data_IF_844433145264
#
_entry.id   IF_844433145264
#
_cell.length_a   1.000
_cell.length_b   1.000
_cell.length_c   1.000
_cell.angle_alpha   90.00
_cell.angle_beta   90.00
_cell.angle_gamma   90.00
#
_symmetry.space_group_name_H-M   'P 1'
#
loop_
_entity.id
_entity.type
_entity.pdbx_description
1 polymer ?
#
# COMPACT_ATOMS: atom_id res chain seq x y z
N UNK A 1 -0.43 8.07 10.69
CA UNK A 1 0.17 8.20 8.90
C UNK A 1 1.31 9.45 8.81
N UNK A 2 2.07 8.72 8.32
CA UNK A 2 3.60 10.11 8.48
C UNK A 2 3.33 11.19 7.35
N UNK A 3 3.62 12.29 8.13
CA UNK A 3 2.86 13.29 7.43
C UNK A 3 3.86 13.97 6.69
N UNK A 4 5.14 12.96 6.13
CA UNK A 4 5.74 13.50 5.35
C UNK A 4 5.40 12.39 4.20
N UNK A 5 4.95 11.21 4.79
CA UNK A 5 4.71 10.00 3.57
C UNK A 5 2.96 10.92 2.80
N UNK A 6 2.37 11.49 3.98
CA UNK A 6 1.20 12.10 2.92
C UNK A 6 0.96 13.47 2.41
N UNK A 7 2.94 13.99 3.08
CA UNK A 7 2.69 15.25 1.99
C UNK A 7 2.25 15.47 0.77
N UNK A 8 2.54 14.49 -0.22
CA UNK A 8 1.83 14.34 -1.32
C UNK A 8 0.16 13.78 -1.31
N UNK A 9 -0.39 13.46 -0.39
CA UNK A 9 -1.36 12.77 -0.09
C UNK A 9 -2.39 13.52 1.34
N UNK A 10 -3.06 14.81 0.70
CA UNK A 10 -3.72 15.32 1.67
C UNK A 10 -4.74 14.47 2.00
N UNK A 11 -4.81 14.10 3.06
CA UNK A 11 -6.02 14.33 3.82
C UNK A 11 -6.56 14.89 4.62
N UNK A 12 -8.23 15.33 4.71
CA UNK A 12 -8.92 16.88 5.02
C UNK A 12 -8.66 17.25 6.50
N UNK A 13 -7.59 16.39 6.88
CA UNK A 13 -7.32 17.01 8.81
C UNK A 13 -8.45 16.56 9.67
N UNK A 14 -10.15 15.70 9.23
CA UNK A 14 -10.48 15.43 10.16
C UNK A 14 -10.83 13.90 10.74
N UNK A 15 -10.79 13.44 11.73
CA UNK A 15 -11.34 12.07 12.23
C UNK A 15 -13.13 11.84 11.70
N UNK A 16 -13.61 10.54 11.02
CA UNK A 16 -12.85 10.07 10.21
C UNK A 16 -12.13 9.63 9.16
N UNK A 17 -12.57 10.92 8.22
CA UNK A 17 -11.86 11.40 7.24
C UNK A 17 -10.31 11.26 6.83
N UNK A 18 -9.67 11.37 7.41
CA UNK A 18 -8.04 11.41 7.60
C UNK A 18 -7.82 10.12 7.42
N UNK A 19 -8.45 9.41 7.38
CA UNK A 19 -8.00 8.07 7.30
C UNK A 19 -6.85 7.25 5.99
N UNK A 20 -7.09 8.28 5.02
CA UNK A 20 -7.02 7.83 3.62
C UNK A 20 -6.12 9.21 2.95
N UNK A 21 -4.91 8.69 2.62
CA UNK A 21 -4.18 9.42 1.24
C UNK A 21 -4.76 8.87 0.24
N UNK A 22 -5.68 9.74 -0.07
CA UNK A 22 -6.82 9.50 -1.04
C UNK A 22 -6.30 10.23 -2.66
N UNK A 23 -5.97 11.82 -2.28
CA UNK A 23 -6.11 12.59 -3.17
C UNK A 23 -4.42 12.69 -3.53
N UNK A 24 -3.74 12.00 -4.12
CA UNK A 24 -2.44 13.54 -4.73
C UNK A 24 -1.92 13.76 -6.19
N UNK A 25 -1.71 14.83 -6.29
CA UNK A 25 -1.23 15.47 -7.58
C UNK A 25 -0.47 14.95 -8.50
N UNK A 26 0.49 13.85 -8.11
CA UNK A 26 1.16 12.98 -8.78
C UNK A 26 0.63 11.48 -8.63
N UNK A 27 -0.35 10.93 -7.89
CA UNK A 27 -1.19 9.76 -8.38
C UNK A 27 -1.07 8.88 -9.51
N UNK A 28 -1.75 9.89 -10.16
CA UNK A 28 -1.37 9.37 -12.05
C UNK A 28 -0.07 8.91 -12.81
N UNK A 29 0.81 9.54 -11.99
CA UNK A 29 2.25 9.67 -12.78
C UNK A 29 3.17 8.06 -11.92
N UNK A 30 3.08 8.30 -10.59
CA UNK A 30 3.60 7.22 -9.93
C UNK A 30 2.93 6.14 -9.35
N UNK A 31 1.77 6.25 -9.03
CA UNK A 31 1.05 5.71 -7.42
C UNK A 31 -0.18 4.94 -8.49
N UNK A 32 -1.17 5.48 -9.29
CA UNK A 32 -2.25 4.32 -10.18
C UNK A 32 -1.46 3.45 -11.09
N UNK A 33 -0.35 3.50 -11.27
CA UNK A 33 0.37 2.81 -12.64
C UNK A 33 1.05 1.31 -11.89
N UNK A 34 1.53 1.72 -10.76
CA UNK A 34 1.68 0.32 -9.71
C UNK A 34 0.50 -0.10 -8.61
N UNK A 35 -0.48 0.70 -8.50
CA UNK A 35 -1.53 -0.02 -7.98
C UNK A 35 -2.58 -1.12 -8.84
N UNK A 36 -2.32 -0.48 -10.28
CA UNK A 36 -3.22 -1.30 -11.23
C UNK A 36 -1.98 -2.46 -11.91
N UNK A 37 -1.12 -2.45 -11.85
CA UNK A 37 -0.41 -3.66 -11.48
C UNK A 37 -0.30 -4.38 -10.59
N UNK A 38 -0.79 -3.91 -9.26
CA UNK A 38 -1.11 -5.02 -8.39
C UNK A 38 -2.56 -5.15 -8.35
N UNK A 39 -3.55 -4.68 -8.80
CA UNK A 39 -4.94 -5.03 -9.17
C UNK A 39 -5.21 -6.44 -10.40
N UNK A 40 -4.31 -5.91 -11.58
CA UNK A 40 -4.18 -6.76 -12.69
C UNK A 40 -3.63 -8.21 -11.83
N UNK A 41 -2.12 -8.31 -11.55
CA UNK A 41 -1.45 -9.14 -10.51
C UNK A 41 -2.93 -10.02 -9.92
N UNK A 42 -3.52 -9.09 -9.34
CA UNK A 42 -4.59 -9.80 -8.01
C UNK A 42 -5.53 -10.55 -9.14
N UNK A 43 -6.32 -10.10 -10.57
CA UNK A 43 -7.03 -10.90 -11.18
C UNK A 43 -6.41 -11.77 -11.91
N UNK A 44 -4.79 -12.05 -12.16
CA UNK A 44 -4.45 -12.82 -13.26
C UNK A 44 -4.26 -14.49 -13.57
N UNK A 45 -4.69 -14.83 -12.38
CA UNK A 45 -5.53 -16.22 -11.74
C UNK A 45 -6.73 -16.70 -12.54
N UNK A 46 -7.36 -16.00 -13.63
CA UNK A 46 -8.25 -16.72 -14.30
C UNK A 46 -9.33 -16.52 -13.09
N UNK A 47 -9.80 -15.54 -12.31
CA UNK A 47 -11.14 -15.29 -11.29
C UNK A 47 -9.97 -16.08 -10.32
N UNK A 48 -9.55 -16.44 -9.87
CA UNK A 48 -8.73 -17.90 -9.13
C UNK A 48 -7.82 -16.28 -8.42
N UNK A 49 -8.10 -16.85 -6.67
CA UNK A 49 -7.23 -16.15 -5.92
C UNK A 49 -5.88 -16.79 -6.44
N UNK A 50 -4.39 -15.51 -6.62
CA UNK A 50 -3.22 -15.72 -6.62
C UNK A 50 -2.15 -16.30 -5.56
N UNK A 51 -1.47 -17.28 -5.03
CA UNK A 51 -1.05 -17.16 -4.38
C UNK A 51 0.46 -16.41 -3.70
N UNK A 52 0.89 -16.12 -2.56
CA UNK A 52 1.58 -14.97 -2.35
C UNK A 52 2.80 -15.42 -2.20
N UNK A 53 3.90 -16.01 -2.58
CA UNK A 53 5.45 -16.64 -2.54
C UNK A 53 5.99 -16.29 -0.70
N UNK A 54 6.16 -17.20 -0.36
CA UNK A 54 6.99 -17.41 1.15
C UNK A 54 5.70 -17.10 2.24
N UNK A 55 4.68 -17.02 1.71
CA UNK A 55 3.59 -16.98 2.85
C UNK A 55 2.42 -18.23 2.58
N UNK A 56 1.31 -18.35 2.87
CA UNK A 56 0.31 -18.96 3.15
C UNK A 56 -0.92 -18.36 2.79
N UNK A 57 -0.99 -17.11 2.15
CA UNK A 57 -1.80 -15.87 1.95
C UNK A 57 -1.73 -16.36 0.33
N UNK A 58 -3.03 -15.72 0.20
CA UNK A 58 -3.59 -15.90 -1.22
C UNK A 58 -4.34 -13.99 -1.96
N UNK A 59 -3.49 -13.59 -2.65
CA UNK A 59 -4.12 -12.44 -3.21
C UNK A 59 -5.11 -12.52 -3.85
N UNK A 60 -6.21 -11.61 -4.28
CA UNK A 60 -7.62 -11.58 -5.21
C UNK A 60 -8.38 -10.32 -5.29
N UNK A 61 -8.72 -10.15 -6.07
CA UNK A 61 -9.13 -8.58 -6.53
C UNK A 61 -10.70 -7.66 -5.41
N UNK A 62 -10.68 -6.85 -5.67
CA UNK A 62 -11.38 -5.97 -4.36
C UNK A 62 -12.64 -5.64 -5.43
N UNK A 63 -13.67 -6.68 -5.94
CA UNK A 63 -14.66 -6.05 -6.54
C UNK A 63 -15.82 -4.90 -6.60
N UNK A 64 -15.73 -4.67 -5.80
CA UNK A 64 -16.28 -3.20 -5.04
C UNK A 64 -15.79 -1.95 -4.69
N UNK A 65 -14.44 -2.27 -4.63
CA UNK A 65 -13.33 -0.72 -4.53
C UNK A 65 -12.22 -1.13 -4.76
N UNK A 66 -11.71 -0.40 -6.08
CA UNK A 66 -10.62 -0.83 -6.86
C UNK A 66 -9.47 -0.29 -5.77
N UNK A 67 -9.58 0.70 -4.70
CA UNK A 67 -8.54 0.86 -4.38
C UNK A 67 -7.81 -0.13 -3.02
N UNK A 68 -8.74 -1.14 -3.08
CA UNK A 68 -7.88 -2.15 -2.12
C UNK A 68 -8.26 -3.96 -2.83
N UNK A 69 -6.82 -4.75 -2.39
CA UNK A 69 -7.24 -5.79 -3.10
C UNK A 69 -7.53 -6.76 -1.22
N UNK A 70 -7.81 -7.88 -1.26
CA UNK A 70 -8.00 -8.93 -0.72
C UNK A 70 -6.83 -9.53 -0.59
N UNK A 71 -6.97 -10.03 0.98
CA UNK A 71 -5.99 -11.33 1.15
C UNK A 71 -6.58 -11.86 1.76
N UNK A 72 -6.24 -13.15 2.08
CA UNK A 72 -6.57 -14.39 3.13
C UNK A 72 -5.87 -15.21 3.42
N UNK A 73 -5.67 -15.75 4.27
CA UNK A 73 -5.10 -16.72 4.75
C UNK A 73 -5.96 -17.87 5.25
N UNK A 74 -6.11 -17.67 6.92
CA UNK A 74 -7.73 -18.10 7.30
C UNK A 74 -8.61 -17.10 7.57
N UNK A 75 -8.21 -16.20 7.55
CA UNK A 75 -9.60 -14.85 7.26
C UNK A 75 -9.23 -14.02 6.38
N UNK A 76 -10.36 -13.33 5.97
CA UNK A 76 -10.05 -12.37 4.60
C UNK A 76 -9.66 -11.11 5.29
N UNK A 77 -8.82 -10.28 4.86
CA UNK A 77 -8.62 -8.83 4.81
C UNK A 77 -8.40 -7.95 3.95
N UNK A 78 -8.64 -6.60 3.83
CA UNK A 78 -8.12 -5.51 2.62
C UNK A 78 -7.01 -5.31 2.78
N UNK A 79 -6.29 -5.30 1.85
CA UNK A 79 -5.32 -3.89 1.87
C UNK A 79 -5.57 -3.24 1.27
N UNK A 80 -4.85 -1.89 1.24
CA UNK A 80 -5.34 -0.52 1.03
C UNK A 80 -3.78 -0.21 0.19
N UNK A 81 -4.25 0.45 -0.95
CA UNK A 81 -3.21 1.39 -1.91
C UNK A 81 -1.96 1.69 -1.18
N UNK A 82 -2.91 2.98 -0.02
CA UNK A 82 -1.67 3.32 0.61
C UNK A 82 -0.83 2.84 1.70
N UNK A 83 -1.05 1.62 2.19
CA UNK A 83 -0.93 0.68 3.32
C UNK A 83 1.03 -0.12 2.25
N UNK A 84 0.26 -0.27 1.07
CA UNK A 84 1.04 -0.86 0.02
C UNK A 84 2.44 -0.10 -0.38
N UNK A 85 1.91 1.55 -0.88
CA UNK A 85 2.88 2.47 -0.74
C UNK A 85 3.33 3.32 0.33
N UNK A 86 3.10 3.25 1.70
CA UNK A 86 3.68 2.96 2.87
C UNK A 86 5.02 2.46 2.73
N UNK A 87 4.61 1.30 2.96
CA UNK A 87 5.89 -0.05 2.86
C UNK A 87 6.68 0.49 1.81
N UNK A 88 6.79 0.75 0.60
CA UNK A 88 7.58 0.91 -0.42
C UNK A 88 8.19 2.37 -0.21
N UNK A 89 7.72 3.07 -0.02
CA UNK A 89 8.37 4.34 0.74
C UNK A 89 9.50 4.37 1.93
N UNK A 90 8.86 3.77 2.98
CA UNK A 90 9.50 3.34 4.17
C UNK A 90 10.48 2.17 4.16
N UNK A 91 9.96 0.92 3.50
CA UNK A 91 10.41 -0.04 3.80
C UNK A 91 9.62 -0.96 5.19
N UNK A 92 9.25 -0.33 5.70
CA UNK A 92 8.23 -1.08 6.99
C UNK A 92 6.81 -0.46 7.13
N UNK A 93 5.84 -1.35 7.27
CA UNK A 93 4.42 -1.28 7.74
C UNK A 93 4.25 -1.66 8.66
N UNK A 94 4.69 -0.54 9.62
CA UNK A 94 4.81 -1.50 11.05
C UNK A 94 3.69 -1.60 11.51
N UNK A 95 3.32 -2.54 13.09
CA UNK A 95 2.14 -2.41 13.39
C UNK A 95 1.50 -1.57 14.12
N UNK A 96 0.32 -0.39 13.56
CA UNK A 96 -0.67 -0.14 14.83
C UNK A 96 -0.52 -0.35 16.14
N UNK A 97 0.37 0.31 16.84
CA UNK A 97 0.24 -0.34 18.37
C UNK A 97 -1.47 0.57 19.15
N UNK A 98 -2.02 -0.48 19.90
CA UNK A 98 -3.29 0.29 20.38
C UNK A 98 -3.11 1.39 20.93
N UNK A 99 -3.31 2.84 20.75
CA UNK A 99 -3.71 3.87 21.57
C UNK A 99 -2.32 5.02 20.82
N UNK A 100 -1.81 4.38 19.59
CA UNK A 100 -1.12 5.17 18.97
C UNK A 100 -1.98 5.63 17.24
N UNK A 101 -3.62 5.63 17.53
CA UNK A 101 -4.15 6.31 16.48
C UNK A 101 -4.56 7.33 15.89
N UNK A 102 -3.72 8.52 16.83
CA UNK A 102 -4.00 9.69 16.59
C UNK A 102 -2.08 10.04 16.21
N UNK A 103 -1.04 9.22 16.43
CA UNK A 103 0.30 9.42 16.01
C UNK A 103 0.42 9.57 14.85
N UNK A 104 0.31 10.24 13.81
CA UNK A 104 0.78 10.61 12.39
C UNK A 104 1.36 9.73 12.08
N UNK A 105 2.82 9.49 12.89
CA UNK A 105 4.11 8.42 12.91
C UNK A 105 3.78 6.98 12.28
N UNK A 106 2.93 6.62 13.28
CA UNK A 106 2.61 5.80 13.38
C UNK A 106 1.34 4.46 11.41
N UNK A 107 1.71 3.73 11.38
CA UNK A 107 0.51 3.14 10.81
C UNK A 107 -0.92 2.83 10.73
N UNK A 108 -1.55 3.21 10.21
CA UNK A 108 -3.23 2.94 10.49
C UNK A 108 -3.20 1.28 10.77
N UNK A 109 -2.79 0.44 10.16
CA UNK A 109 -3.00 -0.72 10.26
C UNK A 109 -2.09 -1.51 11.03
N UNK A 110 -3.37 -2.23 11.86
CA UNK A 110 -2.97 -2.93 13.19
C UNK A 110 -2.53 -4.40 12.55
N UNK A 111 -2.84 -4.69 10.85
CA UNK A 111 -2.28 -6.14 10.47
C UNK A 111 -1.00 -6.24 10.10
N UNK A 112 -0.58 -7.24 10.64
CA UNK A 112 0.90 -7.76 9.54
C UNK A 112 1.16 -7.74 8.47
N UNK A 113 1.26 -6.73 7.29
CA UNK A 113 1.57 -6.37 6.41
C UNK A 113 2.52 -6.81 5.47
N UNK A 114 3.84 -6.30 6.06
CA UNK A 114 5.00 -6.57 5.47
C UNK A 114 5.20 -7.89 4.49
N UNK A 115 5.19 -8.80 5.26
CA UNK A 115 5.54 -10.31 4.35
C UNK A 115 4.48 -10.80 3.40
N UNK A 116 3.45 -10.09 3.32
CA UNK A 116 2.38 -9.98 2.18
C UNK A 116 2.21 -9.08 0.87
N UNK A 117 3.27 -7.62 1.61
CA UNK A 117 3.53 -7.15 0.19
C UNK A 117 4.82 -7.53 0.39
N UNK A 118 5.75 -7.87 0.62
CA UNK A 118 6.89 -8.22 0.06
C UNK A 118 6.69 -9.26 -0.61
N UNK A 119 5.87 -10.30 -0.90
CA UNK A 119 5.55 -11.07 -1.96
C UNK A 119 5.08 -10.53 -2.72
N UNK A 120 4.13 -9.77 -2.76
CA UNK A 120 3.39 -8.88 -4.08
C UNK A 120 4.74 -7.94 -4.71
N UNK A 121 5.51 -7.35 -4.28
CA UNK A 121 6.70 -7.14 -5.02
C UNK A 121 7.81 -8.19 -5.63
N UNK A 122 7.78 -9.20 -5.21
CA UNK A 122 8.32 -10.23 -5.60
C UNK A 122 7.73 -10.77 -7.03
N UNK A 123 6.61 -11.03 -6.89
CA UNK A 123 5.33 -11.02 -8.31
C UNK A 123 5.23 -10.09 -9.26
N UNK A 124 5.61 -8.89 -8.68
CA UNK A 124 5.44 -7.86 -9.59
C UNK A 124 7.15 -7.45 -10.72
N UNK A 125 8.10 -8.60 -9.68
CA UNK A 125 9.52 -8.78 -10.53
C UNK A 125 10.42 -7.59 -9.19
N UNK A 126 9.73 -7.38 -8.28
CA UNK A 126 11.44 -7.06 -7.38
C UNK A 126 11.07 -5.22 -7.44
N UNK A 127 11.73 -5.12 -6.08
CA UNK A 127 11.78 -3.27 -5.80
C UNK A 127 12.66 -2.53 -6.64
N UNK A 128 12.73 -3.71 -7.76
CA UNK A 128 13.58 -2.51 -8.84
C UNK A 128 12.74 -1.98 -10.20
N UNK A 129 11.42 -2.66 -10.00
CA UNK A 129 10.78 -2.07 -11.37
C UNK A 129 10.69 -1.04 -11.82
N UNK A 130 10.08 -0.26 -12.83
CA UNK A 130 10.07 1.64 -12.99
C UNK A 130 9.32 1.99 -12.33
N UNK A 131 7.24 1.52 -12.22
CA UNK A 131 6.56 2.10 -11.61
C UNK A 131 7.31 1.74 -9.94
N UNK A 132 7.80 1.17 -9.15
CA UNK A 132 8.30 1.01 -7.44
C UNK A 132 9.41 2.29 -7.65
N UNK A 133 10.56 2.48 -8.53
CA UNK A 133 11.05 3.49 -8.54
C UNK A 133 10.62 4.86 -8.81
N UNK A 134 9.38 4.78 -9.06
CA UNK A 134 8.92 6.35 -9.75
C UNK A 134 7.70 6.25 -8.28
N UNK A 135 7.34 5.54 -7.75
CA UNK A 135 6.78 5.76 -6.41
C UNK A 135 8.15 6.54 -5.41
N UNK A 136 8.95 5.92 -5.76
CA UNK A 136 10.45 6.27 -4.94
C UNK A 136 10.90 7.38 -4.69
N UNK A 137 10.78 8.20 -5.89
CA UNK A 137 11.45 9.35 -6.50
C UNK A 137 10.65 10.36 -6.35
N UNK A 138 9.31 10.23 -6.37
CA UNK A 138 8.42 11.31 -5.69
C UNK A 138 7.92 11.21 -4.19
N UNK A 139 8.64 10.10 -3.72
CA UNK A 139 8.48 10.52 -2.26
C UNK A 139 9.99 10.95 -1.54
N UNK A 140 10.83 10.45 -2.25
CA UNK A 140 11.92 11.51 -1.66
C UNK A 140 12.31 12.72 -2.10
N UNK A 141 11.95 13.07 -3.82
CA UNK A 141 11.49 15.21 -4.07
C UNK A 141 10.97 15.66 -3.49
N UNK A 142 9.97 15.07 -2.61
CA UNK A 142 8.88 15.61 -1.22
C UNK A 142 9.66 15.52 0.13
N UNK A 143 10.95 15.46 0.69
CA UNK A 143 11.59 15.50 1.27
C UNK A 143 12.65 16.79 1.66
N UNK A 144 12.44 17.30 3.13
CA UNK A 144 13.40 18.30 3.08
C UNK A 144 15.01 18.02 3.17
N UNK A 145 15.96 18.68 3.07
CA UNK A 145 17.42 18.37 3.00
C UNK A 145 17.64 17.44 4.95
N UNK A 146 18.32 16.32 5.19
CA UNK A 146 18.65 16.16 5.83
C UNK A 146 19.58 17.36 6.49
#
# INVERSE_FOLDING_TARGET
MDPNFCRCYVGDGTPPTNRYCRSCPHAAVACDRLWERVRELAGSNGGEPVPLPGTRAFLSPHSRNPDFVRLQVNCRWALGKEDFLHYIATGHAGMGRKGRRTDPSASPSMTRQEPYVGAILDLLGGRDIPEIRAVRRVQQEGAPPR
#
